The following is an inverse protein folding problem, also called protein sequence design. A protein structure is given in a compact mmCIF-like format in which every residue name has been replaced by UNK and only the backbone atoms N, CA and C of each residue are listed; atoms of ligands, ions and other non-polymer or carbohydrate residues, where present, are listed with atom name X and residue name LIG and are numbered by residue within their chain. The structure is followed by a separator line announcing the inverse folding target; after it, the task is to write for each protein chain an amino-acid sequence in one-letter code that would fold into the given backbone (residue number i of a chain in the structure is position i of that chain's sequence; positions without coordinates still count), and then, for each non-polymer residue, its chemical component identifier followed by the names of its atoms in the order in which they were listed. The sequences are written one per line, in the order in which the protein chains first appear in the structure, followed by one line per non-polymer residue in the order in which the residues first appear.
data_IF_735788522082
#
_entry.id   IF_735788522082
#
_cell.length_a   1.000
_cell.length_b   1.000
_cell.length_c   1.000
_cell.angle_alpha   90.00
_cell.angle_beta   90.00
_cell.angle_gamma   90.00
#
_symmetry.space_group_name_H-M   'P 1'
#
loop_
_entity.id
_entity.type
_entity.pdbx_description
1 polymer ?
#
# COMPACT_ATOMS: atom_id res chain seq x y z
N UNK A 1 19.54 1.05 3.98
CA UNK A 1 18.43 2.14 4.82
C UNK A 1 17.63 3.00 3.93
N UNK A 2 16.20 3.00 4.20
CA UNK A 2 15.80 3.39 2.92
C UNK A 2 15.50 5.24 2.26
N UNK A 3 16.76 5.91 3.46
CA UNK A 3 16.88 7.03 3.39
C UNK A 3 15.68 8.08 4.36
N UNK A 4 14.86 7.35 4.78
CA UNK A 4 13.59 8.08 5.47
C UNK A 4 13.69 7.85 7.12
N UNK A 5 13.05 8.59 7.28
CA UNK A 5 12.52 8.55 8.93
C UNK A 5 11.59 7.21 8.79
N UNK A 6 11.66 6.22 10.22
CA UNK A 6 10.14 5.47 9.49
C UNK A 6 9.30 6.03 10.19
N UNK A 7 9.33 6.61 11.19
CA UNK A 7 8.26 7.49 11.90
C UNK A 7 7.32 7.83 10.35
N UNK A 8 7.93 7.68 8.81
CA UNK A 8 6.81 8.81 7.92
C UNK A 8 7.13 7.25 6.84
N UNK A 9 7.79 6.11 7.38
CA UNK A 9 7.64 4.64 6.05
C UNK A 9 6.63 3.91 6.66
N UNK A 10 5.60 3.31 5.86
CA UNK A 10 4.95 1.75 5.99
C UNK A 10 5.23 0.88 4.86
N UNK A 11 5.24 -0.33 5.50
CA UNK A 11 5.82 -1.54 4.36
C UNK A 11 4.56 -2.18 3.97
N UNK A 12 3.98 -2.04 2.98
CA UNK A 12 2.61 -2.99 2.35
C UNK A 12 3.34 -4.32 2.23
N UNK A 13 3.26 -5.53 2.37
CA UNK A 13 3.89 -6.29 2.13
C UNK A 13 2.82 -7.86 2.15
N UNK A 14 2.51 -9.10 1.78
CA UNK A 14 1.89 -10.09 1.65
C UNK A 14 3.06 -10.95 2.93
N UNK A 15 4.11 -10.65 3.13
CA UNK A 15 5.05 -11.34 3.59
C UNK A 15 5.36 -10.45 5.05
N UNK A 16 5.43 -11.32 6.43
CA UNK A 16 6.31 -10.90 7.60
C UNK A 16 7.68 -11.14 7.10
N UNK A 17 8.30 -12.00 6.86
CA UNK A 17 9.59 -12.53 6.73
C UNK A 17 10.15 -11.23 6.06
N UNK A 18 9.42 -10.58 4.77
CA UNK A 18 10.41 -9.46 4.79
C UNK A 18 10.34 -7.90 5.32
N UNK A 19 9.46 -8.14 6.69
CA UNK A 19 9.67 -6.88 7.38
C UNK A 19 9.95 -6.81 8.78
N UNK A 20 10.57 -8.18 8.95
CA UNK A 20 10.89 -8.40 10.18
C UNK A 20 11.91 -7.59 11.08
N UNK A 21 12.43 -6.93 10.61
CA UNK A 21 13.58 -5.44 10.85
C UNK A 21 12.60 -4.16 11.60
N UNK A 22 11.24 -4.18 10.16
CA UNK A 22 10.33 -3.13 11.25
C UNK A 22 9.14 -3.94 11.25
N UNK A 23 8.85 -4.34 11.76
CA UNK A 23 7.25 -4.65 12.15
C UNK A 23 6.37 -3.89 12.75
N UNK A 24 6.67 -2.81 13.27
CA UNK A 24 5.82 -1.49 13.30
C UNK A 24 5.61 -0.97 12.10
N UNK A 25 5.76 -1.00 11.32
CA UNK A 25 5.82 -0.21 10.06
C UNK A 25 4.97 -1.42 9.24
N UNK A 26 4.47 -2.78 9.07
CA UNK A 26 4.21 -3.60 8.34
C UNK A 26 2.77 -3.24 8.51
N UNK A 27 2.26 -3.24 7.32
CA UNK A 27 0.73 -3.52 7.42
C UNK A 27 0.47 -4.95 5.92
N UNK A 28 -0.27 -5.58 6.81
CA UNK A 28 -0.21 -7.23 5.90
C UNK A 28 -1.34 -6.87 4.76
N UNK A 29 -1.15 -7.23 3.77
CA UNK A 29 -2.24 -7.19 2.72
C UNK A 29 -1.83 -8.74 1.74
N UNK A 30 -3.30 -8.84 1.49
CA UNK A 30 -3.10 -10.28 1.07
C UNK A 30 -2.96 -10.50 -0.32
N UNK A 31 -1.88 -11.84 -0.80
CA UNK A 31 -1.19 -11.98 -2.09
C UNK A 31 -2.74 -11.50 -3.19
N UNK A 32 -2.62 -10.82 -4.23
CA UNK A 32 -3.09 -10.78 -5.28
C UNK A 32 -3.57 -12.18 -6.04
N UNK A 33 -4.66 -12.54 -6.21
CA UNK A 33 -4.61 -14.39 -6.48
C UNK A 33 -5.15 -14.23 -8.06
N UNK A 34 -4.84 -13.00 -9.13
CA UNK A 34 -5.80 -12.88 -10.28
C UNK A 34 -7.21 -12.75 -10.18
N UNK A 35 -7.84 -12.56 -9.32
CA UNK A 35 -9.46 -11.95 -9.02
C UNK A 35 -9.44 -10.82 -9.47
N UNK A 36 -10.82 -10.66 -10.40
CA UNK A 36 -10.66 -9.07 -11.01
C UNK A 36 -11.24 -8.20 -9.89
N UNK A 37 -12.16 -9.36 -9.31
CA UNK A 37 -13.20 -8.52 -8.22
C UNK A 37 -12.62 -7.99 -6.76
N UNK A 38 -11.17 -8.21 -6.95
CA UNK A 38 -10.17 -8.20 -5.65
C UNK A 38 -10.20 -6.65 -5.82
N UNK A 39 -10.49 -6.20 -4.14
CA UNK A 39 -10.56 -4.59 -3.91
C UNK A 39 -9.80 -4.65 -2.49
N UNK A 40 -8.84 -5.21 -2.16
CA UNK A 40 -8.34 -5.37 -1.28
C UNK A 40 -7.54 -4.08 -1.11
N UNK A 41 -6.89 -3.17 -1.80
CA UNK A 41 -5.99 -2.02 -2.12
C UNK A 41 -6.64 -0.76 -1.66
N UNK A 42 -8.63 -1.39 -1.65
CA UNK A 42 -9.33 0.16 -1.75
C UNK A 42 -9.88 -0.23 -0.06
N UNK A 43 -9.57 -1.42 0.14
CA UNK A 43 -9.73 -1.86 1.61
C UNK A 43 -8.83 -0.90 2.12
N UNK A 44 -7.12 -0.91 2.04
CA UNK A 44 -6.68 -0.06 2.61
C UNK A 44 -6.61 1.25 2.84
N UNK A 45 -7.63 1.66 1.78
CA UNK A 45 -7.34 2.84 1.82
C UNK A 45 -8.01 4.19 2.52
N UNK A 46 -9.03 4.16 3.96
CA UNK A 46 -9.34 4.48 4.87
C UNK A 46 -8.21 4.28 6.03
N UNK A 47 -7.28 3.22 6.19
CA UNK A 47 -6.27 3.04 7.06
C UNK A 47 -5.29 4.13 6.09
N UNK A 48 -4.61 4.34 4.90
CA UNK A 48 -3.65 5.41 4.80
C UNK A 48 -3.79 6.52 4.72
N UNK A 49 -5.54 6.39 4.34
CA UNK A 49 -5.75 8.07 4.89
C UNK A 49 -5.35 8.67 6.50
N UNK A 50 -5.57 7.96 7.84
CA UNK A 50 -5.27 8.09 8.57
C UNK A 50 -4.06 8.13 8.72
N UNK A 51 -3.06 7.34 8.45
CA UNK A 51 -1.67 7.01 8.63
C UNK A 51 -1.21 8.55 7.86
N UNK A 52 -1.82 8.99 6.60
CA UNK A 52 -0.82 9.98 5.73
C UNK A 52 -1.32 11.34 7.17
N UNK A 53 -2.37 11.79 8.52
CA UNK A 53 -2.25 12.67 8.77
C UNK A 53 -1.58 12.36 10.50
N UNK A 54 -0.79 11.92 10.82
CA UNK A 54 -0.06 11.29 11.78
C UNK A 54 1.17 11.48 11.46
N UNK A 55 2.29 11.83 12.46
CA UNK A 55 3.59 12.29 12.70
C UNK A 55 4.36 10.99 12.69
N UNK A 56 4.04 9.77 13.59
CA UNK A 56 4.47 9.06 13.29
C UNK A 56 3.64 7.43 13.26
N UNK A 57 3.85 6.94 12.44
CA UNK A 57 2.90 5.96 11.68
C UNK A 57 2.99 4.53 12.76
N UNK A 58 3.90 4.78 13.16
CA UNK A 58 4.52 3.05 14.19
C UNK A 58 3.82 2.99 15.43
N UNK A 59 3.43 3.86 16.14
CA UNK A 59 2.17 3.62 17.02
C UNK A 59 0.86 3.01 16.61
N UNK A 60 0.51 3.49 15.38
CA UNK A 60 -0.93 3.60 14.68
C UNK A 60 -0.89 2.17 14.31
N UNK A 61 0.38 1.72 13.43
CA UNK A 61 0.18 1.01 12.70
C UNK A 61 0.42 -0.73 13.95
N UNK A 62 1.09 -0.52 14.96
CA UNK A 62 1.20 -1.64 15.99
C UNK A 62 -0.04 -1.49 16.86
N UNK A 63 -0.64 -0.84 17.10
CA UNK A 63 -1.75 -1.06 17.45
C UNK A 63 -2.80 -1.56 17.01
N UNK A 64 -2.98 -1.90 15.47
CA UNK A 64 -3.92 -1.98 14.23
C UNK A 64 -3.15 -3.38 13.89
N UNK A 65 -2.32 -3.65 14.30
CA UNK A 65 -1.26 -5.81 13.96
C UNK A 65 -0.29 -6.17 14.45
N UNK A 66 -0.22 -5.44 16.04
CA UNK A 66 0.63 -5.53 17.18
C UNK A 66 0.28 -7.00 17.66
N UNK A 67 -0.80 -7.29 17.46
CA UNK A 67 -0.95 -9.26 18.13
C UNK A 67 -0.83 -9.88 16.81
N UNK A 68 -0.94 -9.29 15.92
CA UNK A 68 -0.54 -10.30 14.21
C UNK A 68 0.78 -10.60 14.49
N UNK A 69 1.40 -9.62 14.27
CA UNK A 69 2.83 -9.30 14.14
C UNK A 69 3.46 -10.60 15.74
N UNK A 70 2.96 -10.65 16.85
CA UNK A 70 3.49 -11.42 17.63
C UNK A 70 2.92 -12.50 17.59
N UNK A 71 1.80 -12.57 16.86
CA UNK A 71 1.97 -14.40 16.66
C UNK A 71 2.69 -14.82 15.87
N UNK A 72 3.28 -14.13 14.73
CA UNK A 72 3.93 -14.27 14.00
C UNK A 72 5.29 -14.79 14.47
N UNK A 73 5.95 -13.65 15.13
CA UNK A 73 7.32 -14.36 15.81
C UNK A 73 7.57 -15.51 16.71
N UNK A 74 6.44 -15.35 17.41
CA UNK A 74 5.93 -17.21 18.33
C UNK A 74 6.38 -18.42 17.31
N UNK A 75 5.89 -18.15 16.30
CA UNK A 75 5.88 -19.09 15.21
C UNK A 75 7.22 -19.02 14.59
N UNK A 76 7.48 -17.98 14.39
CA UNK A 76 9.38 -18.00 13.78
C UNK A 76 10.15 -18.41 14.52
N UNK A 77 9.72 -18.40 16.04
CA UNK A 77 11.26 -18.93 17.15
C UNK A 77 11.02 -20.59 17.82
N UNK A 78 9.99 -21.17 17.37
CA UNK A 78 9.76 -22.17 17.69
C UNK A 78 9.70 -23.16 16.91
N UNK A 79 10.93 -23.18 15.63
CA UNK A 79 11.53 -23.85 14.66
C UNK A 79 10.70 -24.00 13.74
N UNK A 80 9.32 -24.02 13.69
CA UNK A 80 8.13 -24.28 13.13
C UNK A 80 8.24 -23.20 11.73
N UNK A 81 9.66 -23.35 10.69
CA UNK A 81 9.26 -22.81 9.37
C UNK A 81 7.92 -23.29 8.90
N UNK A 82 7.52 -24.45 8.91
CA UNK A 82 6.94 -24.93 8.32
C UNK A 82 5.30 -24.80 8.65
N UNK A 83 4.74 -23.96 9.77
CA UNK A 83 3.77 -23.57 10.05
C UNK A 83 3.30 -22.41 9.70
N UNK A 84 4.45 -21.72 9.77
CA UNK A 84 4.45 -20.18 9.53
C UNK A 84 4.51 -20.23 8.27
N UNK A 85 4.89 -21.08 7.44
CA UNK A 85 4.69 -21.58 5.81
C UNK A 85 3.51 -21.73 5.36
N UNK A 86 2.65 -22.52 6.25
CA UNK A 86 1.60 -23.09 5.99
C UNK A 86 0.13 -21.86 6.06
N UNK A 87 0.64 -21.07 7.14
CA UNK A 87 -0.42 -19.90 7.86
C UNK A 87 -0.01 -18.60 6.67
N UNK A 88 1.17 -18.31 6.33
CA UNK A 88 1.38 -17.97 4.93
C UNK A 88 0.85 -18.34 3.82
N UNK A 89 0.45 -19.47 3.39
CA UNK A 89 -0.02 -20.26 2.31
C UNK A 89 -1.39 -20.22 2.73
N UNK A 90 -1.64 -20.46 3.67
CA UNK A 90 -3.79 -20.36 4.09
C UNK A 90 -4.08 -18.79 3.63
N UNK A 91 -2.78 -18.22 3.79
CA UNK A 91 -3.17 -16.75 2.90
C UNK A 91 -2.59 -16.52 1.51
N UNK A 92 -1.66 -17.17 1.32
CA UNK A 92 -1.11 -17.11 -0.03
C UNK A 92 -1.83 -18.48 -0.92
N UNK A 93 -2.99 -17.88 -1.43
CA UNK A 93 -3.66 -18.68 -2.94
C UNK A 93 -2.61 -19.29 -4.10
N UNK A 94 -2.64 -20.12 -4.48
CA UNK A 94 -1.98 -21.23 -5.32
C UNK A 94 -0.96 -20.32 -6.18
N UNK A 95 0.38 -20.23 -6.07
CA UNK A 95 1.15 -19.72 -7.16
C UNK A 95 1.09 -19.96 -8.81
N UNK A 96 1.44 -19.44 -9.38
CA UNK A 96 1.70 -20.56 -11.39
C UNK A 96 2.60 -19.10 -11.80
N UNK A 97 3.99 -19.93 -12.15
CA UNK A 97 4.89 -19.17 -12.55
C UNK A 97 4.45 -19.43 -14.22
N UNK A 98 4.64 -17.62 -14.34
CA UNK A 98 4.28 -16.63 -15.38
C UNK A 98 5.63 -15.67 -15.79
N UNK A 99 6.37 -15.75 -16.31
CA UNK A 99 7.76 -14.88 -16.27
C UNK A 99 7.89 -13.85 -17.10
N UNK A 100 7.05 -14.20 -18.34
CA UNK A 100 7.27 -13.33 -19.87
C UNK A 100 6.19 -12.37 -19.46
N UNK A 101 5.13 -12.55 -20.21
CA UNK A 101 3.50 -11.33 -19.92
C UNK A 101 3.68 -10.42 -19.43
N UNK A 102 3.83 -10.72 -17.84
CA UNK A 102 3.75 -9.86 -16.55
C UNK A 102 4.62 -8.82 -16.70
N UNK A 103 5.63 -8.88 -16.86
CA UNK A 103 7.02 -7.83 -17.14
C UNK A 103 6.78 -6.90 -18.09
N UNK A 104 5.93 -7.32 -19.14
CA UNK A 104 5.39 -6.11 -20.09
C UNK A 104 4.46 -5.38 -19.75
N UNK A 105 3.55 -6.03 -19.15
CA UNK A 105 2.16 -5.41 -18.68
C UNK A 105 2.44 -4.52 -17.58
N UNK A 106 3.25 -5.15 -16.61
CA UNK A 106 3.88 -4.53 -15.49
C UNK A 106 4.45 -2.96 -15.33
N UNK A 107 5.39 -3.18 -16.77
CA UNK A 107 6.36 -2.30 -17.37
C UNK A 107 4.99 -0.75 -17.91
N UNK A 108 3.82 -1.12 -18.61
CA UNK A 108 3.00 -0.85 -19.21
C UNK A 108 2.21 0.26 -18.43
N UNK A 109 1.93 -0.68 -17.40
CA UNK A 109 0.96 0.22 -15.97
C UNK A 109 1.96 0.91 -15.36
N UNK A 110 2.69 0.51 -15.07
CA UNK A 110 4.07 1.60 -14.69
C UNK A 110 4.20 3.22 -15.38
N UNK A 111 4.28 3.34 -16.53
CA UNK A 111 4.10 4.30 -17.78
C UNK A 111 2.61 4.48 -17.33
N UNK A 112 1.89 4.00 -17.51
CA UNK A 112 0.30 4.51 -17.60
C UNK A 112 0.27 5.06 -16.20
N UNK A 113 0.53 5.26 -15.00
CA UNK A 113 0.23 5.62 -13.74
C UNK A 113 1.16 6.74 -13.81
N UNK A 114 2.54 6.44 -14.19
CA UNK A 114 2.77 7.79 -14.27
C UNK A 114 2.86 8.78 -14.74
N UNK A 115 2.18 8.77 -15.94
CA UNK A 115 1.74 9.51 -16.64
C UNK A 115 -0.14 10.34 -16.35
N UNK A 116 -0.33 9.17 -15.44
CA UNK A 116 -1.77 9.47 -14.62
C UNK A 116 -1.66 10.28 -13.34
N UNK A 117 0.09 10.19 -12.79
CA UNK A 117 0.49 10.70 -11.51
C UNK A 117 0.63 12.05 -12.03
N UNK A 118 1.03 12.81 -12.97
CA UNK A 118 1.24 14.28 -13.73
C UNK A 118 -0.12 14.28 -14.17
N UNK A 119 -0.91 13.97 -14.81
CA UNK A 119 -2.41 14.65 -14.91
C UNK A 119 -3.10 15.19 -13.71
N UNK A 120 -2.87 14.38 -12.50
CA UNK A 120 -3.44 14.68 -10.88
C UNK A 120 -2.51 15.20 -10.37
N UNK A 121 -1.60 16.12 -10.66
CA UNK A 121 -0.94 17.37 -10.46
C UNK A 121 0.28 16.45 -9.45
N UNK A 122 0.68 14.78 -9.44
CA UNK A 122 1.60 14.62 -8.41
C UNK A 122 2.66 15.28 -8.44
N UNK A 123 3.64 15.31 -7.13
CA UNK A 123 4.78 15.61 -7.93
C UNK A 123 5.80 14.27 -7.70
N UNK A 124 6.04 14.21 -8.94
CA UNK A 124 6.90 12.74 -9.18
C UNK A 124 8.40 13.14 -8.86
N UNK A 125 9.44 12.53 -8.01
CA UNK A 125 10.43 12.72 -7.37
C UNK A 125 11.37 12.06 -8.96
N UNK A 126 12.62 12.02 -8.63
CA UNK A 126 13.79 11.89 -9.68
C UNK A 126 13.83 10.08 -9.55
N UNK A 127 13.43 9.36 -8.05
CA UNK A 127 13.65 8.31 -7.32
C UNK A 127 12.19 7.69 -8.33
N UNK A 128 11.50 8.15 -8.90
CA UNK A 128 10.28 7.48 -9.24
C UNK A 128 8.90 7.15 -8.40
N UNK A 129 8.92 7.87 -7.37
CA UNK A 129 8.00 7.74 -6.20
C UNK A 129 7.46 9.26 -6.81
N UNK A 130 6.12 9.35 -6.10
CA UNK A 130 4.92 10.37 -5.88
C UNK A 130 4.65 11.10 -4.64
N UNK A 131 5.08 11.85 -4.54
CA UNK A 131 4.69 12.15 -2.89
C UNK A 131 2.65 12.26 -3.47
N UNK A 132 1.64 11.46 -2.74
CA UNK A 132 0.38 11.70 -2.09
C UNK A 132 0.65 13.30 -1.20
N UNK A 133 0.00 14.09 -2.08
CA UNK A 133 -0.08 15.20 -1.29
C UNK A 133 -1.13 15.05 -0.33
N UNK A 134 -1.27 15.84 1.01
CA UNK A 134 -2.12 15.81 2.13
C UNK A 134 -3.66 16.32 0.61
N UNK A 135 -4.84 15.69 0.75
CA UNK A 135 -5.92 16.19 0.60
C UNK A 135 -6.40 17.07 1.56
N UNK A 136 -5.63 18.70 0.56
CA UNK A 136 -6.25 19.39 1.07
C UNK A 136 -8.23 19.22 0.74
N UNK A 137 -8.88 18.86 1.86
CA UNK A 137 -10.78 19.29 1.93
C UNK A 137 -11.08 20.98 1.41
N UNK A 138 -10.23 21.34 0.46
CA UNK A 138 -10.77 22.62 -0.09
C UNK A 138 -10.35 22.94 -0.96
N UNK A 139 -11.24 22.23 -2.43
CA UNK A 139 -10.55 23.17 -3.76
C UNK A 139 -11.84 22.22 -4.37
N UNK A 140 -13.50 22.90 -4.90
CA UNK A 140 -14.20 23.06 -5.80
C UNK A 140 -15.53 23.31 -5.29
N UNK A 141 -15.40 24.46 -4.71
CA UNK A 141 -16.69 25.05 -4.26
C UNK A 141 -16.61 26.03 -5.95
N UNK A 142 -17.93 25.83 -5.87
CA UNK A 142 -18.74 27.29 -7.21
C UNK A 142 -18.15 27.34 -8.73
N UNK A 143 -18.56 26.28 -10.15
CA UNK A 143 -19.17 26.48 -11.43
C UNK A 143 -19.72 27.47 -11.00
N UNK A 144 -19.75 28.68 -11.36
CA UNK A 144 -20.76 29.65 -11.43
C UNK A 144 -21.11 29.73 -12.64
N UNK A 145 -22.89 28.90 -12.60
CA UNK A 145 -22.80 29.01 -13.89
C UNK A 145 -23.41 30.63 -14.12
N UNK A 146 -22.67 31.40 -14.73
CA UNK A 146 -22.86 32.63 -15.76
C UNK A 146 -23.86 32.22 -17.15
N UNK A 147 -25.04 32.41 -16.99
CA UNK A 147 -26.03 32.51 -18.01
C UNK A 147 -27.17 33.79 -18.06
N UNK A 148 -26.67 35.15 -18.06
CA UNK A 148 -27.19 35.90 -18.19
C UNK A 148 -27.24 36.14 -19.49
N UNK A 149 -28.17 35.27 -20.00
CA UNK A 149 -28.27 35.55 -21.27
C UNK A 149 -29.69 36.05 -22.08
N UNK A 150 -29.96 37.46 -22.32
CA UNK A 150 -30.86 37.90 -22.98
C UNK A 150 -31.65 36.95 -23.95
N UNK A 151 -33.22 37.50 -23.80
CA UNK A 151 -34.40 37.66 -24.62
C UNK A 151 -35.45 38.29 -23.96
#
# INVERSE_FOLDING_TARGET
MLGRPMSRVIIIDDSYKKCVLNPNNWVPISTFKRNLDDCELLVLMPLLERLAEVEDVSPLIRDSFGDHVEALKQLSLTNQEEQVEELNKKMKGHQIEGSGRINALGRLLTKILRHRAIDLGLELRSDGFSKCARSCAAQHQAASICDGGQR
#
